data_IF_326190291953
#
_entry.id   IF_326190291953
#
_cell.length_a   1.000
_cell.length_b   1.000
_cell.length_c   1.000
_cell.angle_alpha   90.00
_cell.angle_beta   90.00
_cell.angle_gamma   90.00
#
_symmetry.space_group_name_H-M   'P 1'
#
loop_
_entity.id
_entity.type
_entity.pdbx_description
1 polymer ?
#
# COMPACT_ATOMS: atom_id res chain seq x y z
N UNK A 1 13.17 6.14 -20.95
CA UNK A 1 12.14 7.12 -21.49
C UNK A 1 11.10 7.21 -20.18
N UNK A 2 11.11 8.67 -19.99
CA UNK A 2 10.14 9.02 -18.29
C UNK A 2 8.60 8.91 -18.27
N UNK A 3 8.43 7.62 -17.46
CA UNK A 3 6.21 7.40 -17.29
C UNK A 3 6.56 8.85 -16.20
N UNK A 4 6.16 9.81 -16.71
CA UNK A 4 5.26 10.75 -16.43
C UNK A 4 3.91 10.12 -16.20
N UNK A 5 3.47 10.58 -14.74
CA UNK A 5 2.46 10.74 -14.52
C UNK A 5 2.49 11.08 -13.17
N UNK A 6 2.58 12.96 -13.65
CA UNK A 6 2.57 13.76 -12.45
C UNK A 6 1.07 14.28 -12.70
N UNK A 7 0.76 14.28 -11.56
CA UNK A 7 -0.68 14.81 -11.14
C UNK A 7 -0.38 15.14 -9.55
N UNK A 8 -0.20 16.19 -8.93
CA UNK A 8 -0.26 16.58 -7.53
C UNK A 8 -0.26 15.85 -6.26
N UNK A 9 0.16 14.39 -5.96
CA UNK A 9 -0.11 13.97 -4.92
C UNK A 9 1.63 13.83 -4.63
N UNK A 10 2.41 14.01 -3.28
CA UNK A 10 3.81 13.83 -3.24
C UNK A 10 4.27 12.43 -3.72
N UNK A 11 4.86 11.71 -3.90
CA UNK A 11 5.37 10.48 -3.77
C UNK A 11 5.76 9.85 -2.52
N UNK A 12 5.32 8.79 -2.42
CA UNK A 12 5.73 7.96 -1.26
C UNK A 12 6.96 8.62 -0.61
N UNK A 13 8.37 8.25 -1.22
CA UNK A 13 9.53 8.49 -0.40
C UNK A 13 9.77 10.34 -0.22
N UNK A 14 9.15 11.23 -1.20
CA UNK A 14 8.73 12.41 -0.90
C UNK A 14 8.14 12.68 0.68
N UNK A 15 6.65 12.07 0.51
CA UNK A 15 5.97 12.16 1.38
C UNK A 15 7.04 11.88 2.90
N UNK A 16 7.65 10.67 3.18
CA UNK A 16 8.25 9.90 3.85
C UNK A 16 9.33 10.73 4.43
N UNK A 17 10.21 11.51 3.73
CA UNK A 17 11.56 12.11 3.99
C UNK A 17 10.68 13.50 4.92
N UNK A 18 9.24 13.86 3.96
CA UNK A 18 9.29 15.46 4.86
C UNK A 18 8.28 15.06 5.95
N UNK A 19 7.69 13.96 6.33
CA UNK A 19 7.35 13.44 7.75
C UNK A 19 8.57 13.47 8.74
N UNK A 20 9.54 12.99 8.52
CA UNK A 20 10.44 12.34 9.02
C UNK A 20 11.33 13.95 9.44
N UNK A 21 11.12 15.38 8.94
CA UNK A 21 11.62 16.30 9.26
C UNK A 21 10.74 17.08 9.68
N UNK A 22 9.38 16.90 9.36
CA UNK A 22 8.47 17.28 10.71
C UNK A 22 8.39 16.83 11.96
N UNK A 23 8.75 15.69 11.91
CA UNK A 23 8.89 15.08 13.02
C UNK A 23 9.98 15.53 14.34
N UNK A 24 11.38 15.68 13.25
CA UNK A 24 12.63 15.82 13.66
C UNK A 24 12.36 17.34 14.46
N UNK A 25 11.67 18.31 13.85
CA UNK A 25 11.23 19.86 14.31
C UNK A 25 10.45 19.75 15.56
N UNK A 26 9.49 18.90 15.29
CA UNK A 26 8.49 18.48 16.81
C UNK A 26 9.31 18.22 17.93
N UNK A 27 10.19 17.01 17.69
CA UNK A 27 11.32 16.68 18.72
C UNK A 27 12.06 17.73 19.28
N UNK A 28 12.82 18.28 18.53
CA UNK A 28 14.16 19.83 18.71
C UNK A 28 13.30 20.29 19.53
N UNK A 29 12.34 20.72 19.40
CA UNK A 29 10.75 22.04 20.39
C UNK A 29 11.63 22.92 19.63
N UNK A 30 11.53 24.15 20.72
CA UNK A 30 11.63 25.85 20.67
C UNK A 30 11.13 26.06 19.71
N UNK A 31 10.04 25.82 18.90
CA UNK A 31 8.99 26.12 18.03
C UNK A 31 7.69 27.00 19.01
N UNK A 32 6.85 27.65 19.03
CA UNK A 32 5.72 28.16 19.04
C UNK A 32 4.84 27.10 19.48
N UNK A 33 3.42 27.74 19.94
CA UNK A 33 2.52 26.25 19.92
C UNK A 33 1.70 26.36 18.84
N UNK A 34 1.75 27.64 17.88
CA UNK A 34 0.90 28.03 16.60
C UNK A 34 1.84 26.74 15.72
N UNK A 35 2.93 27.30 15.75
CA UNK A 35 3.99 26.40 14.59
C UNK A 35 4.10 24.62 14.86
N UNK A 36 3.88 24.25 16.07
CA UNK A 36 3.98 23.16 16.32
C UNK A 36 2.60 22.63 16.10
N UNK A 37 1.56 23.17 16.17
CA UNK A 37 0.01 23.02 16.07
C UNK A 37 0.20 22.75 13.93
N UNK A 38 0.77 23.82 13.62
CA UNK A 38 0.75 23.57 11.87
C UNK A 38 1.72 22.34 11.59
N UNK A 39 3.34 22.59 12.01
CA UNK A 39 3.63 21.17 12.00
C UNK A 39 3.10 19.63 12.60
N UNK A 40 2.58 19.31 12.96
CA UNK A 40 1.51 18.40 13.57
C UNK A 40 0.59 18.54 12.41
N UNK A 41 -0.07 19.15 12.26
CA UNK A 41 -1.20 19.14 11.27
C UNK A 41 -0.91 18.59 9.85
N UNK A 42 0.76 19.15 9.29
CA UNK A 42 1.33 18.58 8.36
C UNK A 42 1.75 17.25 8.53
N UNK A 43 2.72 17.01 9.40
CA UNK A 43 2.12 15.73 9.58
C UNK A 43 1.33 14.42 9.52
N UNK A 44 0.30 14.32 9.58
CA UNK A 44 -0.91 14.16 9.68
C UNK A 44 -1.09 13.86 8.34
N UNK A 45 -1.36 15.02 7.44
CA UNK A 45 -1.57 14.63 5.97
C UNK A 45 -0.53 14.10 5.62
N UNK A 46 0.83 14.06 5.23
CA UNK A 46 1.88 13.62 5.37
C UNK A 46 1.75 11.80 5.35
N UNK A 47 1.29 11.69 6.93
CA UNK A 47 0.99 10.19 7.26
C UNK A 47 -0.14 9.44 6.57
N UNK A 48 -1.32 10.63 6.01
CA UNK A 48 -2.53 9.80 5.29
C UNK A 48 -2.00 9.66 3.99
N UNK A 49 -0.99 10.72 3.20
CA UNK A 49 -0.43 10.10 1.93
C UNK A 49 0.39 8.68 2.21
N UNK A 50 1.42 8.55 2.81
CA UNK A 50 2.22 7.22 3.03
C UNK A 50 1.55 6.93 3.47
N UNK A 51 0.26 6.42 3.36
CA UNK A 51 -0.64 4.99 4.30
C UNK A 51 -1.29 5.12 3.00
N UNK A 52 -1.84 5.36 2.02
CA UNK A 52 -2.51 5.55 0.65
C UNK A 52 -1.63 5.29 0.03
N UNK A 53 -0.52 4.90 0.10
CA UNK A 53 0.27 4.57 -0.87
C UNK A 53 0.97 2.92 -0.18
N UNK A 54 1.04 2.81 0.57
CA UNK A 54 1.49 1.63 1.56
C UNK A 54 -0.07 0.49 1.38
N UNK A 55 -1.34 0.89 1.17
CA UNK A 55 -2.49 0.43 1.04
C UNK A 55 -2.69 -0.13 -0.25
N UNK A 56 -2.26 0.93 -1.27
CA UNK A 56 -2.48 0.87 -3.05
C UNK A 56 -1.22 -0.75 -3.28
N UNK A 57 -0.04 -0.32 -2.38
CA UNK A 57 0.94 -0.96 -2.74
C UNK A 57 0.65 -2.52 -2.58
N UNK A 58 -0.11 -2.87 -1.38
CA UNK A 58 -0.60 -4.07 -0.73
C UNK A 58 -1.59 -4.67 -1.68
N UNK A 59 -2.43 -3.82 -1.92
CA UNK A 59 -3.46 -4.26 -2.72
C UNK A 59 -3.43 -5.09 -3.96
N UNK A 60 -2.56 -4.45 -4.82
CA UNK A 60 -2.00 -5.00 -6.22
C UNK A 60 -0.93 -6.29 -5.38
N UNK A 61 -0.22 -6.25 -4.69
CA UNK A 61 0.39 -7.64 -4.42
C UNK A 61 -0.79 -9.25 -4.03
N UNK A 62 -2.11 -8.30 -3.04
CA UNK A 62 -2.61 -9.46 -3.20
C UNK A 62 -3.72 -9.77 -4.21
N UNK A 63 -3.82 -8.99 -5.09
CA UNK A 63 -4.56 -9.55 -6.64
C UNK A 63 -3.50 -10.25 -7.50
N UNK A 64 -2.15 -10.06 -7.46
CA UNK A 64 -1.17 -10.68 -7.80
C UNK A 64 -1.45 -12.38 -7.41
N UNK A 65 -1.29 -12.30 -6.08
CA UNK A 65 -1.37 -13.48 -5.62
C UNK A 65 -2.37 -14.32 -5.71
N UNK A 66 -3.28 -13.57 -6.35
CA UNK A 66 -5.11 -14.00 -6.31
C UNK A 66 -5.27 -14.54 -7.60
N UNK A 67 -4.46 -14.26 -8.66
CA UNK A 67 -4.06 -14.94 -10.07
C UNK A 67 -3.38 -16.03 -9.99
N UNK A 68 -2.22 -16.00 -9.22
CA UNK A 68 -1.63 -16.79 -9.40
C UNK A 68 -2.10 -18.26 -8.93
N UNK A 69 -3.00 -18.31 -7.88
CA UNK A 69 -3.87 -19.14 -7.14
C UNK A 69 -4.66 -20.01 -7.91
N UNK A 70 -5.92 -18.48 -8.69
CA UNK A 70 -6.72 -19.42 -9.54
C UNK A 70 -6.14 -20.01 -11.39
N UNK A 71 -5.33 -19.60 -11.30
CA UNK A 71 -4.21 -20.47 -12.52
C UNK A 71 -3.93 -21.91 -11.84
N UNK A 72 -3.97 -22.07 -10.50
CA UNK A 72 -3.58 -23.35 -10.23
C UNK A 72 -4.77 -24.30 -9.73
N UNK A 73 -5.70 -23.85 -10.11
CA UNK A 73 -6.84 -24.59 -9.70
C UNK A 73 -7.67 -25.45 -10.98
N UNK A 74 -7.26 -25.24 -12.03
CA UNK A 74 -8.07 -26.11 -13.26
C UNK A 74 -7.61 -27.68 -13.40
N UNK A 75 -6.64 -27.81 -12.78
CA UNK A 75 -6.05 -29.51 -12.91
C UNK A 75 -6.46 -30.31 -11.31
N UNK A 76 -7.75 -30.39 -11.03
CA UNK A 76 -8.67 -31.26 -10.20
C UNK A 76 -10.42 -31.13 -10.37
N UNK A 77 -10.15 -31.50 -12.09
CA UNK A 77 -11.59 -32.05 -12.48
C UNK A 77 -10.95 -33.09 -13.58
N UNK A 78 -10.95 -34.67 -12.90
CA UNK A 78 -10.91 -35.60 -14.06
C UNK A 78 -10.22 -36.77 -13.30
N UNK A 79 -10.83 -37.29 -12.79
CA UNK A 79 -11.55 -38.96 -12.79
C UNK A 79 -12.79 -39.69 -12.34
N UNK A 80 -13.72 -39.40 -13.29
CA UNK A 80 -15.26 -40.32 -13.16
C UNK A 80 -15.05 -41.57 -13.45
N UNK A 81 -15.43 -42.44 -12.62
CA UNK A 81 -15.69 -43.68 -12.83
C UNK A 81 -16.80 -44.35 -12.36
N UNK A 82 -17.26 -44.70 -13.88
CA UNK A 82 -18.56 -45.45 -13.95
C UNK A 82 -18.38 -46.72 -13.85
N UNK A 83 -18.66 -47.33 -12.90
CA UNK A 83 -19.74 -48.94 -13.06
C UNK A 83 -18.81 -49.84 -13.17
N UNK A 84 -19.07 -51.09 -11.98
CA UNK A 84 -19.68 -52.28 -12.62
C UNK A 84 -20.02 -53.02 -11.40
N UNK A 85 -20.81 -53.67 -11.44
CA UNK A 85 -22.14 -54.71 -10.72
C UNK A 85 -21.53 -56.16 -10.49
N UNK A 86 -22.48 -57.00 -9.95
CA UNK A 86 -22.33 -58.07 -9.51
C UNK A 86 -22.00 -58.40 -8.01
N UNK A 87 -22.77 -58.93 -7.36
CA UNK A 87 -23.47 -60.36 -6.76
C UNK A 87 -24.49 -59.89 -6.41
#
# INVERSE_FOLDING_TARGET
>A
MTSSNVSEALGYEQARDELIDVVRRLETGGTTLEESLALWERGEELAKVCRQWLEGARKRLNAALAEERSDGEEESDGEGRPGSGGE
#
